data_IF_127928803588
#
_entry.id   IF_127928803588
#
_cell.length_a   1.000
_cell.length_b   1.000
_cell.length_c   1.000
_cell.angle_alpha   90.00
_cell.angle_beta   90.00
_cell.angle_gamma   90.00
#
_symmetry.space_group_name_H-M   'P 1'
#
loop_
_entity.id
_entity.type
_entity.pdbx_description
1 polymer ?
#
# COMPACT_ATOMS: atom_id res chain seq x y z
N UNK A 1 -2.31 17.30 -18.90
CA UNK A 1 -3.06 16.78 -18.94
C UNK A 1 -3.27 16.35 -20.92
N UNK A 2 -3.39 17.31 -21.83
CA UNK A 2 -3.16 17.37 -22.97
C UNK A 2 -3.03 15.93 -23.76
N UNK A 3 -1.65 16.35 -23.20
CA UNK A 3 -0.69 15.35 -23.93
C UNK A 3 -1.10 13.62 -23.72
N UNK A 4 -0.94 13.30 -22.37
CA UNK A 4 -1.66 12.04 -22.25
C UNK A 4 -3.05 11.88 -23.20
N UNK A 5 -4.22 12.96 -23.50
CA UNK A 5 -5.28 12.98 -24.69
C UNK A 5 -4.47 12.62 -26.17
N UNK A 6 -4.13 13.48 -26.14
CA UNK A 6 -3.10 13.17 -27.49
C UNK A 6 -2.06 12.14 -27.77
N UNK A 7 -1.66 11.79 -26.54
CA UNK A 7 -0.96 10.17 -26.39
C UNK A 7 -2.23 8.90 -26.62
N UNK A 8 -2.80 9.19 -26.40
CA UNK A 8 -4.37 7.89 -25.97
C UNK A 8 -4.67 7.98 -27.13
N UNK A 9 -4.96 9.08 -28.06
CA UNK A 9 -5.40 9.29 -29.88
C UNK A 9 -4.87 8.65 -30.60
N UNK A 10 -3.33 8.61 -30.46
CA UNK A 10 -2.58 8.10 -31.09
C UNK A 10 -2.09 6.56 -30.79
N UNK A 11 -3.15 5.93 -29.85
CA UNK A 11 -3.14 4.20 -30.01
C UNK A 11 -1.81 3.85 -28.70
N UNK A 12 -1.28 5.28 -27.91
CA UNK A 12 -0.85 4.80 -26.77
C UNK A 12 -1.16 4.14 -25.54
N UNK A 13 -0.95 2.81 -25.49
CA UNK A 13 -1.63 2.57 -23.91
C UNK A 13 -0.96 3.32 -22.63
N UNK A 14 -1.88 4.13 -21.78
CA UNK A 14 -1.59 4.76 -20.83
C UNK A 14 -1.71 4.33 -19.18
N UNK A 15 -0.71 3.36 -18.44
CA UNK A 15 -1.08 2.86 -17.44
C UNK A 15 -0.22 3.54 -16.01
N UNK A 16 -1.32 4.19 -15.03
CA UNK A 16 -0.99 4.70 -14.16
C UNK A 16 -0.28 3.41 -12.96
N UNK A 17 0.89 4.23 -12.37
CA UNK A 17 1.74 3.64 -11.93
C UNK A 17 1.92 3.90 -10.20
N UNK A 18 1.17 3.33 -9.20
CA UNK A 18 1.37 3.97 -7.84
C UNK A 18 1.96 3.12 -6.46
N UNK A 19 1.87 3.37 -5.67
CA UNK A 19 2.22 2.62 -4.43
C UNK A 19 0.81 2.67 -3.85
N UNK A 20 -0.36 3.65 -4.59
CA UNK A 20 -1.57 3.36 -3.58
C UNK A 20 -2.28 2.37 -4.54
N UNK A 21 -3.71 2.26 -3.77
CA UNK A 21 -4.57 1.64 -4.29
C UNK A 21 -5.63 2.39 -5.29
N UNK A 22 -6.26 1.55 -5.84
CA UNK A 22 -6.96 2.18 -7.07
C UNK A 22 -7.79 3.91 -6.74
N UNK A 23 -9.14 3.22 -5.92
CA UNK A 23 -9.56 4.54 -5.49
C UNK A 23 -9.06 5.41 -4.51
N UNK A 24 -7.57 5.09 -4.08
CA UNK A 24 -6.91 5.99 -3.25
C UNK A 24 -6.23 6.97 -4.37
N UNK A 25 -5.92 6.88 -5.74
CA UNK A 25 -5.41 7.49 -5.93
C UNK A 25 -6.30 9.11 -6.30
N UNK A 26 -6.04 10.08 -7.32
CA UNK A 26 -6.49 11.45 -7.65
C UNK A 26 -7.76 11.07 -8.41
N UNK A 27 -9.11 11.20 -8.33
CA UNK A 27 -9.99 11.18 -8.98
C UNK A 27 -10.18 11.53 -10.56
N UNK A 28 -9.01 12.88 -10.43
CA UNK A 28 -8.74 13.65 -11.87
C UNK A 28 -8.13 12.03 -12.40
N UNK A 29 -7.27 11.43 -12.39
CA UNK A 29 -6.52 10.25 -12.83
C UNK A 29 -7.85 8.99 -12.77
N UNK A 30 -8.77 8.97 -12.04
CA UNK A 30 -9.50 7.51 -12.25
C UNK A 30 -10.48 7.92 -13.28
N UNK A 31 -11.08 9.00 -13.62
CA UNK A 31 -12.13 9.57 -14.48
C UNK A 31 -11.50 9.27 -15.91
N UNK A 32 -10.04 9.43 -16.53
CA UNK A 32 -9.48 9.27 -17.51
C UNK A 32 -10.03 7.93 -17.86
N UNK A 33 -10.88 8.96 -19.85
CA UNK A 33 -11.58 7.53 -20.44
C UNK A 33 -10.81 6.25 -21.04
N UNK A 34 -9.89 6.73 -20.96
CA UNK A 34 -8.67 5.98 -22.26
C UNK A 34 -7.85 4.81 -21.40
N UNK A 35 -7.96 5.18 -19.76
CA UNK A 35 -7.54 4.29 -18.74
C UNK A 35 -8.41 2.80 -18.94
N UNK A 36 -7.23 1.58 -19.54
CA UNK A 36 -7.95 0.52 -19.13
C UNK A 36 -7.50 -0.54 -17.96
N UNK A 37 -5.83 -0.63 -17.72
CA UNK A 37 -5.20 -0.84 -16.77
C UNK A 37 -4.69 0.41 -15.81
N UNK A 38 -4.55 -0.52 -14.85
CA UNK A 38 -3.68 0.61 -13.21
C UNK A 38 -2.53 -0.55 -13.21
N UNK A 39 -1.39 -0.60 -12.52
CA UNK A 39 -0.66 -1.02 -11.39
C UNK A 39 -0.74 -0.19 -9.97
N UNK A 40 -1.06 -1.30 -9.36
CA UNK A 40 -1.26 -0.51 -7.73
C UNK A 40 -0.69 -0.75 -6.57
N UNK A 41 -0.27 -0.15 -5.45
CA UNK A 41 0.24 -0.94 -4.72
C UNK A 41 1.56 -1.35 -4.77
N UNK A 42 2.52 -0.64 -5.36
CA UNK A 42 3.54 -0.70 -5.41
C UNK A 42 3.35 -1.95 -6.75
N UNK A 43 2.82 -2.14 -7.34
CA UNK A 43 2.95 -3.24 -8.65
C UNK A 43 2.35 -4.89 -7.50
N UNK A 44 2.02 -4.73 -6.53
CA UNK A 44 1.17 -5.81 -5.54
C UNK A 44 -0.29 -6.35 -6.23
N UNK A 45 -0.45 -4.90 -7.19
CA UNK A 45 -1.89 -5.66 -7.89
C UNK A 45 -1.71 -4.79 -9.48
N UNK A 46 -2.38 -5.77 -10.37
CA UNK A 46 -2.85 -5.11 -11.85
C UNK A 46 -3.96 -5.04 -11.49
N UNK A 47 -4.97 -4.04 -11.77
CA UNK A 47 -5.88 -3.86 -11.75
C UNK A 47 -6.69 -3.39 -13.02
N UNK A 48 -7.97 -3.85 -13.86
CA UNK A 48 -8.75 -3.82 -14.85
C UNK A 48 -9.90 -3.09 -13.88
N UNK A 49 -9.85 -1.85 -15.20
CA UNK A 49 -10.25 -0.35 -14.35
C UNK A 49 -11.79 -0.97 -15.08
N UNK A 50 -12.29 -1.26 -15.90
CA UNK A 50 -13.45 -1.65 -16.59
C UNK A 50 -14.51 -2.47 -16.31
N UNK A 51 -13.32 -4.00 -15.66
CA UNK A 51 -13.92 -5.02 -15.09
C UNK A 51 -14.48 -5.00 -13.66
N UNK A 52 -12.95 -3.97 -12.93
CA UNK A 52 -13.09 -3.64 -11.71
C UNK A 52 -12.69 -5.07 -11.30
N UNK A 53 -11.61 -5.55 -11.20
CA UNK A 53 -10.99 -6.61 -10.82
C UNK A 53 -9.89 -6.60 -10.72
N UNK A 54 -9.03 -7.29 -9.70
CA UNK A 54 -7.39 -7.48 -10.23
C UNK A 54 -7.34 -8.48 -10.84
N UNK A 55 -6.34 -8.10 -12.14
CA UNK A 55 -5.89 -9.07 -13.27
C UNK A 55 -4.81 -10.19 -12.72
N UNK A 56 -4.01 -9.39 -11.68
CA UNK A 56 -2.95 -10.33 -11.04
C UNK A 56 -2.47 -9.46 -9.84
N UNK A 57 -2.27 -10.33 -8.92
CA UNK A 57 -1.48 -9.92 -7.88
C UNK A 57 -0.40 -10.57 -7.15
N UNK A 58 0.31 -9.96 -6.22
CA UNK A 58 1.55 -10.33 -5.59
C UNK A 58 1.35 -10.11 -4.03
N UNK A 59 0.70 -10.63 -3.69
CA UNK A 59 0.09 -10.47 -1.72
C UNK A 59 1.18 -11.96 -0.97
N UNK A 60 1.30 -10.81 0.52
CA UNK A 60 2.06 -11.37 1.51
C UNK A 60 0.87 -12.10 1.66
N UNK A 61 1.25 -13.54 2.35
CA UNK A 61 0.55 -14.30 3.00
C UNK A 61 0.27 -13.98 4.13
N UNK A 62 -0.75 -14.59 4.89
CA UNK A 62 -1.54 -14.13 6.31
C UNK A 62 -0.92 -14.27 7.40
N UNK A 63 0.06 -15.14 7.26
CA UNK A 63 0.78 -15.98 8.23
C UNK A 63 1.97 -14.67 8.21
N UNK A 64 2.80 -14.45 7.12
CA UNK A 64 3.90 -13.53 7.43
C UNK A 64 3.44 -12.34 7.41
N UNK A 65 2.23 -11.77 7.66
CA UNK A 65 2.00 -10.34 7.78
C UNK A 65 1.80 -10.11 9.14
N UNK A 66 1.25 -11.49 10.15
CA UNK A 66 0.77 -11.22 10.97
C UNK A 66 2.03 -11.75 12.14
N UNK A 67 2.82 -12.54 11.11
CA UNK A 67 4.41 -12.27 12.00
C UNK A 67 5.20 -10.81 12.02
N UNK A 68 4.99 -10.23 11.06
CA UNK A 68 5.63 -9.00 10.91
C UNK A 68 4.62 -7.77 11.45
N UNK A 69 3.23 -7.89 11.55
CA UNK A 69 2.45 -7.03 12.56
C UNK A 69 2.60 -7.32 14.15
N UNK A 70 2.98 -8.51 14.59
CA UNK A 70 3.58 -9.16 15.90
C UNK A 70 5.00 -8.71 16.05
N UNK A 71 5.67 -8.55 15.01
CA UNK A 71 7.50 -7.91 15.37
C UNK A 71 6.97 -6.65 15.53
N UNK A 72 6.25 -5.49 15.07
CA UNK A 72 6.22 -4.63 15.12
C UNK A 72 5.15 -3.61 16.42
N UNK A 73 4.12 -4.79 17.30
CA UNK A 73 4.16 -4.37 18.22
C UNK A 73 5.44 -4.33 19.47
N UNK A 74 5.96 -5.07 19.15
CA UNK A 74 7.63 -4.35 20.15
C UNK A 74 8.15 -3.18 19.64
N UNK A 75 7.62 -2.07 18.77
CA UNK A 75 8.35 -1.03 19.38
C UNK A 75 7.24 0.40 18.81
N UNK A 76 7.43 1.44 19.01
CA UNK A 76 6.68 2.47 19.13
C UNK A 76 5.92 3.11 17.73
N UNK A 77 5.25 2.60 16.89
CA UNK A 77 5.09 2.34 15.47
C UNK A 77 3.58 2.33 15.87
N UNK A 78 3.17 3.31 14.93
CA UNK A 78 1.77 3.12 14.06
C UNK A 78 1.58 2.27 12.95
N UNK A 79 0.79 1.30 12.40
CA UNK A 79 1.20 0.54 11.38
C UNK A 79 -0.79 0.34 10.53
N UNK A 80 -0.57 0.16 9.08
CA UNK A 80 -2.07 -0.09 8.36
C UNK A 80 -1.70 -1.32 7.69
N UNK A 81 -2.80 -2.15 7.11
CA UNK A 81 -2.79 -2.90 5.88
C UNK A 81 -3.54 -2.58 4.98
N UNK A 82 -3.29 -2.87 3.82
CA UNK A 82 -4.02 -3.04 2.45
C UNK A 82 -4.20 -4.24 1.96
N UNK A 83 -5.90 -4.50 1.83
CA UNK A 83 -6.68 -5.48 1.76
C UNK A 83 -7.97 -5.49 0.72
N UNK A 84 -8.17 -6.36 -0.23
CA UNK A 84 -9.39 -6.00 -1.34
C UNK A 84 -8.94 -4.57 -1.79
N UNK A 85 -7.97 -3.95 -1.94
CA UNK A 85 -7.76 -2.98 -2.89
C UNK A 85 -7.93 -1.70 -1.72
N UNK A 86 -8.44 -1.79 -0.34
CA UNK A 86 -8.75 -0.62 0.52
C UNK A 86 -7.49 -0.86 1.59
N UNK A 87 -7.41 0.40 2.75
CA UNK A 87 -6.53 0.01 3.73
C UNK A 87 -7.57 0.14 4.92
N UNK A 88 -6.48 -0.69 5.99
CA UNK A 88 -6.85 -0.87 7.35
C UNK A 88 -5.93 -0.80 8.02
N UNK A 89 -6.99 -0.27 9.53
CA UNK A 89 -5.98 0.17 11.21
C UNK A 89 -6.36 0.31 12.21
N UNK A 90 -6.45 0.29 13.15
CA UNK A 90 -6.88 -0.20 14.56
C UNK A 90 -7.36 1.13 14.75
N UNK A 91 -8.29 1.76 15.27
CA UNK A 91 -8.89 2.39 15.62
C UNK A 91 -8.11 3.17 16.68
N UNK A 92 -7.72 3.30 17.47
CA UNK A 92 -6.67 3.68 18.35
C UNK A 92 -5.25 4.29 17.46
N UNK A 93 -4.69 3.62 16.59
CA UNK A 93 -3.53 3.92 16.12
C UNK A 93 -4.28 5.25 14.85
N UNK A 94 -5.10 5.20 14.65
CA UNK A 94 -5.41 6.40 13.11
C UNK A 94 -5.98 7.30 13.93
N UNK A 95 -6.74 7.63 15.28
CA UNK A 95 -6.84 8.68 16.25
C UNK A 95 -5.53 9.23 16.67
N UNK A 96 -4.52 8.04 17.27
CA UNK A 96 -3.18 8.66 17.02
C UNK A 96 -1.67 9.02 16.02
N UNK A 97 -2.60 8.88 14.71
CA UNK A 97 -1.64 9.22 13.25
C UNK A 97 -1.29 10.67 13.79
N UNK A 98 -1.55 11.62 13.89
CA UNK A 98 -0.82 13.00 13.73
C UNK A 98 0.62 12.77 14.93
N UNK A 99 0.76 12.26 15.66
CA UNK A 99 2.12 11.94 16.31
C UNK A 99 2.89 11.28 15.70
N UNK A 100 2.95 10.48 14.54
CA UNK A 100 3.52 9.35 13.59
C UNK A 100 3.68 9.69 12.58
N UNK A 101 2.90 10.51 11.77
CA UNK A 101 2.73 11.10 10.24
C UNK A 101 2.61 13.04 10.30
N UNK A 102 3.86 13.33 10.93
CA UNK A 102 3.95 14.93 10.41
C UNK A 102 3.55 15.67 9.07
N UNK A 103 3.50 15.24 8.29
CA UNK A 103 3.34 15.25 6.83
C UNK A 103 1.58 15.31 6.95
N UNK A 104 0.70 16.62 7.13
CA UNK A 104 -0.34 17.06 6.42
C UNK A 104 -1.19 16.06 5.36
N UNK A 105 -0.99 16.32 4.12
CA UNK A 105 -1.61 16.03 3.38
C UNK A 105 -1.45 14.35 3.73
N UNK A 106 0.01 13.30 4.06
CA UNK A 106 -0.13 12.10 4.21
C UNK A 106 -1.09 11.72 5.54
N UNK A 107 -0.98 12.12 6.98
CA UNK A 107 -1.90 12.25 7.81
C UNK A 107 -3.48 12.72 7.17
N UNK A 108 -4.08 13.05 6.07
CA UNK A 108 -5.32 12.84 6.07
C UNK A 108 -5.54 12.28 4.58
N UNK A 109 -4.03 11.92 4.50
CA UNK A 109 -4.93 10.05 3.34
C UNK A 109 -5.24 9.10 4.30
N UNK A 110 -4.12 8.95 5.99
CA UNK A 110 -4.04 8.06 6.28
C UNK A 110 -5.49 8.37 6.91
N UNK A 111 -5.98 9.10 7.66
CA UNK A 111 -7.29 9.11 8.53
C UNK A 111 -8.76 8.84 7.13
N UNK A 112 -8.91 9.87 5.59
CA UNK A 112 -9.62 9.08 5.31
C UNK A 112 -9.74 7.83 4.03
N UNK A 113 -8.56 7.15 3.76
CA UNK A 113 -8.53 6.11 2.79
C UNK A 113 -8.13 4.40 3.92
N UNK A 114 -8.76 4.71 5.57
CA UNK A 114 -8.19 3.59 6.17
C UNK A 114 -9.56 3.37 6.97
N UNK A 115 -10.06 2.31 6.96
CA UNK A 115 -11.83 1.83 7.68
C UNK A 115 -10.72 1.17 8.75
N UNK A 116 -11.02 2.25 10.32
CA UNK A 116 -10.58 1.72 11.82
C UNK A 116 -11.28 0.71 11.73
N UNK A 117 -10.37 -0.51 12.33
CA UNK A 117 -11.19 -1.64 13.09
C UNK A 117 -10.53 -1.73 14.59
N UNK A 118 -11.39 -2.26 15.72
CA UNK A 118 -11.01 -2.55 16.90
C UNK A 118 -9.62 -2.90 17.16
N UNK A 119 -9.18 -4.46 16.37
CA UNK A 119 -7.67 -4.90 16.61
C UNK A 119 -7.26 -5.30 15.33
N UNK A 120 -6.55 -5.12 14.47
CA UNK A 120 -6.01 -5.30 13.15
C UNK A 120 -6.03 -6.61 12.62
N UNK A 121 -5.10 -7.54 13.81
CA UNK A 121 -4.58 -8.51 13.56
C UNK A 121 -5.60 -9.79 13.74
N UNK A 122 -6.28 -9.51 14.48
CA UNK A 122 -7.46 -10.33 14.82
C UNK A 122 -8.93 -10.42 13.69
N UNK A 123 -9.31 -9.00 12.87
CA UNK A 123 -9.68 -8.78 11.56
C UNK A 123 -8.89 -9.24 10.38
N UNK A 124 -8.11 -9.66 10.08
CA UNK A 124 -6.72 -10.38 9.28
C UNK A 124 -7.23 -11.86 9.54
N UNK A 125 -7.17 -11.86 10.79
CA UNK A 125 -7.10 -13.13 10.83
C UNK A 125 -9.03 -14.00 10.68
N UNK A 126 -9.80 -12.89 10.97
CA UNK A 126 -11.23 -13.61 10.24
C UNK A 126 -11.71 -13.13 9.29
N UNK A 127 -10.65 -12.44 8.32
CA UNK A 127 -11.00 -12.17 6.63
C UNK A 127 -10.59 -13.73 6.28
N UNK A 128 -9.13 -14.18 7.09
CA UNK A 128 -8.12 -15.29 6.28
C UNK A 128 -7.79 -15.51 4.72
N UNK A 129 -7.27 -14.39 4.77
CA UNK A 129 -6.61 -13.70 3.45
C UNK A 129 -5.64 -13.06 3.42
N UNK A 130 -4.78 -13.12 2.51
CA UNK A 130 -3.55 -12.57 1.74
C UNK A 130 -3.72 -10.77 2.25
N UNK A 131 -2.79 -10.53 2.37
CA UNK A 131 -2.69 -8.70 2.38
C UNK A 131 -1.68 -8.00 1.26
N UNK A 132 -1.92 -7.21 0.83
CA UNK A 132 -1.67 -6.61 -0.76
C UNK A 132 -0.05 -5.57 -0.36
N UNK A 133 -0.24 -4.88 0.81
CA UNK A 133 1.01 -4.24 1.48
C UNK A 133 0.51 -4.14 2.95
N UNK A 134 2.11 -4.02 3.96
CA UNK A 134 1.84 -3.53 5.02
C UNK A 134 2.92 -1.99 4.89
N UNK A 135 2.05 -1.07 5.92
CA UNK A 135 3.31 0.10 6.06
C UNK A 135 3.37 0.69 7.69
N UNK A 136 3.73 0.91 7.85
CA UNK A 136 4.23 1.32 9.69
C UNK A 136 4.77 2.99 9.45
N UNK A 137 4.23 3.83 10.69
CA UNK A 137 4.88 4.78 10.53
C UNK A 137 5.44 5.16 11.92
N UNK A 138 6.89 5.84 12.18
CA UNK A 138 6.95 7.00 12.66
C UNK A 138 8.48 7.80 12.56
N UNK A 139 8.20 8.87 13.51
CA UNK A 139 8.47 9.88 13.13
C UNK A 139 10.21 9.83 13.65
N UNK A 140 10.67 8.54 14.20
CA UNK A 140 11.89 8.00 15.06
C UNK A 140 13.10 7.79 13.41
N UNK A 141 13.74 8.51 12.96
CA UNK A 141 14.88 8.35 12.18
C UNK A 141 15.71 6.90 12.25
N UNK A 142 16.27 7.17 13.45
CA UNK A 142 17.26 5.89 13.77
C UNK A 142 15.86 4.32 14.25
N UNK A 143 15.12 4.82 15.21
CA UNK A 143 14.52 3.59 14.49
C UNK A 143 13.87 3.23 13.18
N UNK A 144 13.22 4.23 12.17
CA UNK A 144 12.65 3.62 10.97
C UNK A 144 14.06 3.35 10.48
N UNK A 145 15.12 3.56 10.19
CA UNK A 145 16.51 2.84 9.98
C UNK A 145 16.46 1.48 10.52
N UNK A 146 16.32 1.76 11.38
CA UNK A 146 17.01 0.32 12.34
C UNK A 146 15.99 -1.09 11.22
N UNK A 147 14.64 -0.58 11.86
CA UNK A 147 13.35 -1.71 11.00
C UNK A 147 13.62 -1.65 9.56
N UNK A 148 14.16 -0.95 8.80
CA UNK A 148 14.26 -0.69 7.27
C UNK A 148 15.30 -2.63 7.21
N UNK A 149 16.52 -2.09 8.07
CA UNK A 149 17.01 -3.39 8.05
C UNK A 149 16.44 -4.94 8.26
N UNK A 150 16.01 -4.64 9.68
CA UNK A 150 15.69 -5.21 10.51
C UNK A 150 14.42 -6.29 9.91
N UNK A 151 13.48 -5.56 9.35
CA UNK A 151 12.34 -6.13 8.28
C UNK A 151 12.82 -7.04 7.09
N UNK A 152 13.65 -6.57 6.39
CA UNK A 152 14.33 -7.13 5.25
C UNK A 152 15.09 -8.29 5.38
N UNK A 153 16.11 -8.08 6.95
CA UNK A 153 16.52 -9.85 7.16
C UNK A 153 15.49 -10.53 7.78
N UNK A 154 15.02 -10.29 8.56
CA UNK A 154 13.88 -11.41 9.27
C UNK A 154 12.92 -12.19 8.15
N UNK A 155 12.48 -10.82 7.46
CA UNK A 155 10.86 -11.43 6.50
C UNK A 155 11.74 -11.06 4.61
N UNK A 156 12.67 -12.20 4.49
CA UNK A 156 13.73 -12.13 3.11
C UNK A 156 12.51 -12.28 1.87
N UNK A 157 11.07 -12.60 1.73
CA UNK A 157 10.28 -12.76 0.92
C UNK A 157 9.40 -11.23 1.01
N UNK A 158 10.22 -10.32 1.46
CA UNK A 158 9.38 -9.20 1.47
C UNK A 158 10.10 -8.22 0.81
N UNK A 159 9.20 -7.02 -0.01
CA UNK A 159 10.07 -5.99 -0.64
C UNK A 159 10.30 -5.02 0.67
N UNK A 160 11.38 -4.48 1.23
CA UNK A 160 11.34 -3.47 2.22
C UNK A 160 11.58 -2.33 1.79
N UNK A 161 10.48 -1.10 1.55
CA UNK A 161 11.02 -0.09 0.99
C UNK A 161 10.33 1.24 1.71
N UNK A 162 11.20 3.20 1.25
CA UNK A 162 10.23 3.84 2.04
C UNK A 162 9.83 4.93 1.08
N UNK A 163 8.60 5.90 1.52
CA UNK A 163 8.42 6.64 0.13
C UNK A 163 7.93 8.23 0.81
N UNK A 164 8.22 7.65 2.13
CA UNK A 164 8.47 9.42 3.47
C UNK A 164 9.60 9.04 4.02
N UNK A 165 9.93 10.35 5.11
CA UNK A 165 10.44 10.46 5.93
C UNK A 165 10.39 9.33 6.69
N UNK A 166 8.94 9.34 7.29
CA UNK A 166 8.34 8.60 8.48
C UNK A 166 7.60 7.38 8.04
N UNK A 167 7.78 6.55 7.07
CA UNK A 167 7.11 5.46 6.75
C UNK A 167 8.48 4.31 6.50
N UNK A 168 7.75 2.64 7.04
CA UNK A 168 7.99 2.08 5.94
C UNK A 168 7.37 1.35 5.22
N UNK A 169 6.91 0.95 3.69
CA UNK A 169 6.29 0.17 3.13
C UNK A 169 6.73 -1.41 2.97
N UNK A 170 6.35 -2.45 3.15
CA UNK A 170 6.42 -3.67 2.88
C UNK A 170 5.33 -4.29 1.90
N UNK A 171 6.02 -4.79 0.88
CA UNK A 171 5.19 -6.13 -0.15
C UNK A 171 5.82 -7.29 0.03
N UNK A 172 4.91 -8.16 -1.03
CA UNK A 172 5.54 -9.31 -1.26
C UNK A 172 6.65 -8.84 -2.49
N UNK A 173 8.01 -10.10 -2.13
CA UNK A 173 8.86 -9.84 -2.85
C UNK A 173 8.95 -9.70 -4.39
N UNK A 174 7.92 -10.55 -4.78
CA UNK A 174 7.66 -10.40 -6.73
C UNK A 174 6.71 -8.90 -6.69
N UNK A 175 6.48 -8.29 -5.82
CA UNK A 175 5.52 -6.92 -6.47
C UNK A 175 6.79 -6.16 -6.20
N UNK A 176 6.53 -5.64 -7.58
CA UNK A 176 7.49 -4.82 -8.11
C UNK A 176 6.45 -4.29 -9.52
N UNK A 177 6.63 -2.94 -9.67
CA UNK A 177 5.84 -1.99 -10.96
C UNK A 177 6.54 -2.45 -12.14
N UNK A 178 7.67 -3.07 -12.40
CA UNK A 178 8.43 -3.10 -13.28
C UNK A 178 8.17 -4.68 -14.07
N UNK A 179 8.09 -5.87 -13.06
CA UNK A 179 7.57 -6.79 -13.04
C UNK A 179 5.87 -6.99 -13.64
N UNK A 180 5.08 -6.13 -13.06
CA UNK A 180 3.64 -5.86 -13.29
C UNK A 180 3.65 -5.58 -14.59
N UNK A 181 4.14 -4.70 -15.17
CA UNK A 181 4.13 -4.13 -16.44
C UNK A 181 4.05 -5.39 -17.20
N UNK A 182 4.81 -6.12 -17.37
CA UNK A 182 5.52 -7.36 -18.16
C UNK A 182 4.83 -8.81 -17.71
N UNK A 183 3.63 -8.06 -16.95
CA UNK A 183 2.47 -9.32 -16.68
C UNK A 183 0.85 -8.94 -17.69
#
# INVERSE_FOLDING_TARGET
RDALYAAAGAGVEIVPTTGRFFTGMPEVIQKLPFLHFAITINGAQVYDIREKKAVSTAEIPLETALRVLEYLDGFPVIYDCYQDNWGWMTRSMQENAAAFVPIDHSLRMVRSLRTPVDELKAYLREQNRSVQKLQLFTPDDALRGRLLTDLAERFPCLSVSTSMPCNIETNDAHANKGKAIAS
#
